data_IF_207599095857
#
_entry.id   IF_207599095857
#
_cell.length_a   1.000
_cell.length_b   1.000
_cell.length_c   1.000
_cell.angle_alpha   90.00
_cell.angle_beta   90.00
_cell.angle_gamma   90.00
#
_symmetry.space_group_name_H-M   'P 1'
#
loop_
_entity.id
_entity.type
_entity.pdbx_description
1 polymer ?
#
# COMPACT_ATOMS: atom_id res chain seq x y z
N UNK A 1 3.95 -10.79 17.33
CA UNK A 1 3.83 -10.13 15.85
C UNK A 1 2.39 -10.01 15.96
N UNK A 2 2.17 -8.67 15.53
CA UNK A 2 0.65 -8.06 15.17
C UNK A 2 0.12 -8.48 14.07
N UNK A 3 0.58 -9.27 13.18
CA UNK A 3 -0.07 -10.22 12.09
C UNK A 3 -0.17 -11.09 11.93
N UNK A 4 -2.02 -11.82 11.84
CA UNK A 4 -2.22 -13.02 11.61
C UNK A 4 -2.48 -13.48 10.60
N UNK A 5 -2.24 -14.68 9.87
CA UNK A 5 -2.14 -15.37 8.50
C UNK A 5 -3.88 -15.96 8.59
N UNK A 6 -4.55 -15.54 8.17
CA UNK A 6 -5.79 -15.68 7.98
C UNK A 6 -5.60 -16.72 6.82
N UNK A 7 -6.27 -18.12 7.02
CA UNK A 7 -6.44 -19.24 6.27
C UNK A 7 -7.92 -19.29 5.89
N UNK A 8 -8.18 -19.25 4.50
CA UNK A 8 -9.99 -19.63 4.16
C UNK A 8 -9.87 -20.57 2.80
N UNK A 9 -10.54 -21.68 2.77
CA UNK A 9 -10.89 -22.28 2.04
C UNK A 9 -12.78 -22.45 1.97
N UNK A 10 -12.77 -22.75 0.18
CA UNK A 10 -14.08 -22.68 0.04
C UNK A 10 -14.70 -24.14 -0.69
N UNK A 11 -15.67 -24.69 -0.45
CA UNK A 11 -15.80 -26.12 -0.82
C UNK A 11 -16.80 -26.15 -2.03
N UNK A 12 -17.13 -26.89 -3.15
CA UNK A 12 -18.21 -26.94 -4.00
C UNK A 12 -19.27 -28.32 -3.67
N UNK A 13 -18.97 -28.57 -2.55
CA UNK A 13 -20.04 -29.28 -2.51
C UNK A 13 -19.93 -29.62 -0.68
N UNK A 14 -20.72 -30.37 0.11
CA UNK A 14 -20.81 -30.54 1.90
C UNK A 14 -19.93 -31.15 2.34
N UNK A 15 -18.79 -32.09 1.28
CA UNK A 15 -17.68 -32.73 1.86
C UNK A 15 -16.65 -31.89 2.59
N UNK A 16 -16.09 -32.03 3.83
CA UNK A 16 -14.73 -31.48 4.84
C UNK A 16 -13.77 -32.04 4.11
N UNK A 17 -13.40 -31.92 2.75
CA UNK A 17 -11.79 -32.45 2.16
C UNK A 17 -11.05 -31.50 2.17
N UNK A 18 -9.86 -31.67 2.28
CA UNK A 18 -8.46 -31.69 1.83
C UNK A 18 -8.71 -30.62 0.66
N UNK A 19 -9.52 -29.71 0.14
CA UNK A 19 -9.34 -29.04 -0.87
C UNK A 19 -8.67 -28.25 -1.08
N UNK A 20 -7.51 -28.63 -1.81
CA UNK A 20 -6.73 -28.61 -2.99
C UNK A 20 -7.01 -27.79 -4.26
N UNK A 21 -6.10 -26.39 -4.16
CA UNK A 21 -6.06 -25.49 -4.68
C UNK A 21 -7.57 -24.16 -4.55
N UNK A 22 -8.05 -24.68 -4.15
CA UNK A 22 -9.32 -23.77 -3.59
C UNK A 22 -9.16 -23.44 -1.72
N UNK A 23 -7.70 -23.52 -1.08
CA UNK A 23 -7.06 -22.83 -0.27
C UNK A 23 -6.25 -21.77 -0.28
N UNK A 24 -6.59 -20.71 0.25
CA UNK A 24 -5.98 -19.72 0.33
C UNK A 24 -5.47 -18.92 1.52
N UNK A 25 -4.03 -18.11 1.75
CA UNK A 25 -4.12 -17.26 2.67
C UNK A 25 -3.51 -15.94 2.62
N UNK A 26 -3.91 -15.36 3.55
CA UNK A 26 -3.95 -13.94 3.09
C UNK A 26 -3.16 -13.10 5.25
N UNK A 27 -2.15 -12.16 5.23
CA UNK A 27 -1.52 -11.60 6.14
C UNK A 27 -2.70 -10.29 6.25
N UNK A 28 -2.84 -10.61 7.78
CA UNK A 28 -3.96 -9.54 7.90
C UNK A 28 -3.59 -9.15 9.29
N UNK A 29 -3.66 -7.87 9.32
CA UNK A 29 -3.48 -6.67 10.72
C UNK A 29 -4.98 -6.52 11.23
N UNK A 30 -4.92 -7.76 12.53
CA UNK A 30 -6.43 -7.76 13.37
C UNK A 30 -6.75 -6.25 13.86
N UNK A 31 -5.27 -6.00 14.52
CA UNK A 31 -5.55 -4.94 15.77
C UNK A 31 -5.08 -3.54 15.32
N UNK A 32 -6.13 -3.40 14.52
CA UNK A 32 -6.20 -1.91 13.80
C UNK A 32 -6.99 -0.70 14.63
N UNK A 33 -6.08 -0.44 16.13
CA UNK A 33 -6.80 0.49 16.92
C UNK A 33 -7.25 1.71 15.55
N UNK A 34 -8.31 2.23 15.48
CA UNK A 34 -8.64 3.31 14.57
C UNK A 34 -9.36 3.89 16.31
N UNK A 35 -8.05 4.98 16.62
CA UNK A 35 -8.30 6.04 17.31
C UNK A 35 -9.50 7.04 16.82
N UNK A 36 -10.34 7.89 17.41
CA UNK A 36 -11.21 8.38 17.19
C UNK A 36 -11.00 9.37 16.01
N UNK A 37 -11.93 9.43 14.72
CA UNK A 37 -11.86 10.07 14.02
C UNK A 37 -11.22 11.45 14.20
N UNK A 38 -9.98 11.74 14.96
CA UNK A 38 -10.39 13.06 15.36
C UNK A 38 -8.68 13.99 14.33
N UNK A 39 -8.58 13.67 13.40
CA UNK A 39 -8.58 14.48 12.03
C UNK A 39 -9.28 14.32 11.56
N UNK A 40 -10.45 15.36 11.18
CA UNK A 40 -11.48 15.41 10.25
C UNK A 40 -10.55 16.12 8.80
N UNK A 41 -9.87 15.68 7.76
CA UNK A 41 -8.68 16.26 7.16
C UNK A 41 -9.21 17.58 6.93
N UNK A 42 -8.27 18.40 6.57
CA UNK A 42 -7.79 19.43 7.18
C UNK A 42 -9.03 20.01 5.51
N UNK A 43 -9.37 21.04 5.70
CA UNK A 43 -11.07 21.56 4.92
C UNK A 43 -10.02 22.40 3.46
N UNK A 44 -8.85 22.35 3.84
CA UNK A 44 -8.19 23.05 2.49
C UNK A 44 -6.43 22.39 2.42
N UNK A 45 -6.74 21.20 1.16
CA UNK A 45 -5.12 20.59 1.64
C UNK A 45 -4.94 20.55 -0.17
N UNK A 46 -3.43 21.02 -0.45
CA UNK A 46 -3.19 20.35 -1.79
C UNK A 46 -2.21 18.43 -1.67
N UNK A 47 -2.78 18.08 -2.78
CA UNK A 47 -2.15 16.85 -3.19
C UNK A 47 -1.18 16.75 -4.11
N UNK A 48 0.06 16.15 -3.85
CA UNK A 48 1.41 16.29 -4.67
C UNK A 48 1.74 14.43 -4.97
N UNK A 49 1.61 14.19 -6.14
CA UNK A 49 1.97 13.15 -6.50
C UNK A 49 3.98 12.75 -6.74
N UNK A 50 4.59 12.24 -5.80
CA UNK A 50 5.74 11.92 -5.78
C UNK A 50 6.67 10.67 -7.10
N UNK A 51 6.50 10.92 -7.79
CA UNK A 51 6.70 9.86 -8.78
C UNK A 51 8.29 10.01 -9.71
N UNK A 52 8.72 8.77 -9.61
CA UNK A 52 10.32 8.39 -10.50
C UNK A 52 9.41 7.89 -11.98
N UNK A 53 9.32 9.35 -12.70
CA UNK A 53 9.29 8.86 -14.26
C UNK A 53 10.65 8.39 -14.75
N UNK A 54 10.31 7.76 -15.88
CA UNK A 54 11.05 6.92 -16.82
C UNK A 54 12.58 6.05 -16.45
N UNK A 55 11.97 5.69 -15.13
CA UNK A 55 13.14 4.91 -14.67
C UNK A 55 12.84 3.22 -15.31
N UNK A 56 14.35 3.36 -16.03
CA UNK A 56 14.85 1.80 -16.89
C UNK A 56 15.21 0.76 -15.36
N UNK A 57 14.01 -0.19 -15.53
CA UNK A 57 14.26 -1.20 -14.34
C UNK A 57 15.02 -2.10 -14.78
N UNK A 58 16.60 -2.03 -13.79
CA UNK A 58 17.55 -2.88 -14.49
C UNK A 58 17.19 -4.52 -14.42
N UNK A 59 18.39 -5.41 -15.15
CA UNK A 59 17.99 -6.69 -15.29
C UNK A 59 18.40 -7.49 -13.95
N UNK A 60 19.24 -6.63 -13.22
CA UNK A 60 20.15 -7.43 -11.46
C UNK A 60 18.53 -7.40 -10.86
N UNK A 61 18.64 -8.59 -10.11
CA UNK A 61 17.01 -9.05 -9.25
C UNK A 61 16.90 -7.96 -8.16
N UNK A 62 17.89 -7.73 -7.93
CA UNK A 62 17.33 -6.13 -6.81
C UNK A 62 18.29 -4.61 -7.05
N UNK A 63 16.98 -3.86 -7.23
CA UNK A 63 18.07 -2.26 -7.61
C UNK A 63 17.67 -1.43 -6.49
N UNK A 64 17.72 -0.83 -5.76
CA UNK A 64 17.41 0.73 -4.95
C UNK A 64 17.68 1.46 -6.17
N UNK A 65 16.68 2.99 -6.33
CA UNK A 65 16.93 3.99 -6.89
C UNK A 65 16.53 5.12 -6.05
N UNK A 66 17.48 6.21 -6.12
CA UNK A 66 17.37 7.13 -5.09
C UNK A 66 16.79 8.41 -6.46
N UNK A 67 16.46 9.41 -6.04
CA UNK A 67 16.05 10.66 -7.31
C UNK A 67 15.84 11.81 -6.33
N UNK A 68 16.15 13.25 -6.73
CA UNK A 68 15.83 14.13 -6.36
C UNK A 68 14.42 14.80 -7.14
N UNK A 69 13.27 14.48 -5.63
CA UNK A 69 11.98 15.23 -6.74
C UNK A 69 11.94 16.66 -6.23
N UNK A 70 11.49 17.23 -7.67
CA UNK A 70 11.38 18.67 -7.32
C UNK A 70 10.04 19.07 -6.32
N UNK A 71 9.98 19.99 -5.40
CA UNK A 71 8.93 19.90 -4.83
C UNK A 71 8.02 20.95 -5.50
N UNK A 72 6.94 21.59 -5.51
CA UNK A 72 6.29 22.77 -5.83
C UNK A 72 6.46 23.88 -4.98
N UNK A 73 6.86 24.62 -6.13
CA UNK A 73 6.64 26.23 -5.28
C UNK A 73 5.37 26.54 -4.99
N UNK A 74 5.79 26.96 -3.09
CA UNK A 74 5.27 26.80 -2.41
C UNK A 74 5.29 28.83 -2.06
N UNK A 75 3.80 29.24 -1.65
CA UNK A 75 4.33 30.57 -1.16
C UNK A 75 4.74 30.87 0.55
N UNK A 76 4.15 30.14 1.21
CA UNK A 76 4.23 29.66 2.38
C UNK A 76 4.52 28.23 3.24
N UNK A 77 5.25 28.06 4.01
CA UNK A 77 5.05 26.62 4.54
C UNK A 77 3.60 25.99 4.97
N UNK A 78 4.12 24.76 4.31
CA UNK A 78 2.95 23.61 4.31
C UNK A 78 3.37 22.50 5.30
N UNK A 79 2.59 22.37 6.03
CA UNK A 79 2.63 20.65 6.92
C UNK A 79 2.06 19.78 5.87
N UNK A 80 2.92 18.65 5.95
CA UNK A 80 2.49 17.17 5.49
C UNK A 80 1.59 16.58 6.61
N UNK A 81 0.21 16.78 6.38
CA UNK A 81 -0.77 15.73 7.32
C UNK A 81 -1.16 14.44 6.81
N UNK A 82 -0.86 13.98 5.73
CA UNK A 82 -1.17 12.36 5.32
C UNK A 82 -0.12 12.23 4.11
N UNK A 83 0.23 11.35 4.00
CA UNK A 83 1.13 10.70 2.95
C UNK A 83 0.75 9.35 2.51
N UNK A 84 -0.20 9.19 1.19
CA UNK A 84 -0.44 7.77 0.91
C UNK A 84 0.44 7.12 -0.10
N UNK A 85 0.46 6.02 -0.09
CA UNK A 85 1.29 4.94 -1.04
C UNK A 85 0.56 4.97 -2.38
N UNK A 86 1.45 5.47 -3.18
CA UNK A 86 0.74 4.83 -5.14
C UNK A 86 1.05 3.66 -5.58
N UNK A 87 1.13 3.60 -6.75
CA UNK A 87 0.73 2.18 -7.87
C UNK A 87 1.99 2.01 -8.08
N UNK A 88 2.46 0.52 -7.99
CA UNK A 88 3.68 0.05 -8.83
C UNK A 88 3.14 -0.50 -9.97
N UNK A 89 2.90 0.26 -11.12
CA UNK A 89 3.08 -0.35 -12.27
C UNK A 89 4.39 -1.10 -12.73
N UNK A 90 3.99 -2.12 -12.39
CA UNK A 90 5.22 -3.27 -13.28
C UNK A 90 4.64 -2.98 -14.70
N UNK A 91 5.40 -2.58 -15.43
CA UNK A 91 5.74 -2.26 -17.10
C UNK A 91 6.15 -3.19 -17.53
N UNK A 92 5.61 -4.77 -18.07
CA UNK A 92 6.42 -5.55 -18.72
C UNK A 92 6.74 -5.93 -19.82
#
# INVERSE_FOLDING_TARGET
>A
TDTARLVAAFGTDDTVQFFKGQRFSKSVFLMKYRGPSNSADPKIFFTYDLRLDNFAVPVEETKYACTFIPLPMVKQKHHIYKVNSPALLLQK
#
